data_IF_805465076686
#
_entry.id   IF_805465076686
#
_cell.length_a   1.000
_cell.length_b   1.000
_cell.length_c   1.000
_cell.angle_alpha   90.00
_cell.angle_beta   90.00
_cell.angle_gamma   90.00
#
_symmetry.space_group_name_H-M   'P 1'
#
loop_
_entity.id
_entity.type
_entity.pdbx_description
1 polymer ?
#
# COMPACT_ATOMS: atom_id res chain seq x y z
N UNK A 1 -1.80 -1.61 18.68
CA UNK A 1 -1.87 -2.70 18.08
C UNK A 1 -1.48 -1.96 16.31
N UNK A 2 -0.83 -2.54 15.49
CA UNK A 2 -1.14 -1.71 14.44
C UNK A 2 -1.95 -2.16 13.37
N UNK A 3 -2.74 -0.82 13.10
CA UNK A 3 -3.92 -1.16 12.16
C UNK A 3 -3.62 -1.10 10.56
N UNK A 4 -3.88 -2.19 9.59
CA UNK A 4 -3.79 -2.40 7.98
C UNK A 4 -5.21 -2.18 7.51
N UNK A 5 -5.04 -1.01 6.66
CA UNK A 5 -6.60 -0.70 6.03
C UNK A 5 -6.15 -1.44 4.52
N UNK A 6 -6.87 -2.53 4.01
CA UNK A 6 -6.79 -3.78 2.72
C UNK A 6 -8.16 -2.43 1.61
N UNK A 7 -7.63 -2.24 0.62
CA UNK A 7 -8.10 -1.41 -0.01
C UNK A 7 -8.13 -2.17 -1.33
N UNK A 8 -9.01 -3.26 -2.01
CA UNK A 8 -8.81 -4.40 -3.31
C UNK A 8 -10.24 -4.80 -3.52
N UNK A 9 -10.90 -5.15 -4.90
CA UNK A 9 -12.06 -5.64 -5.34
C UNK A 9 -11.69 -6.88 -5.58
N UNK A 10 -11.09 -7.69 -5.01
CA UNK A 10 -11.04 -9.02 -5.33
C UNK A 10 -11.24 -9.71 -3.80
N UNK A 11 -12.23 -10.31 -3.31
CA UNK A 11 -12.24 -10.68 -1.94
C UNK A 11 -11.49 -11.85 -1.55
N UNK A 12 -10.92 -12.43 -2.10
CA UNK A 12 -10.09 -13.68 -2.08
C UNK A 12 -8.41 -12.41 -2.08
N UNK A 13 -8.29 -11.85 -2.19
CA UNK A 13 -7.38 -11.27 -1.68
C UNK A 13 -6.81 -10.55 -0.52
N UNK A 14 -8.51 -9.92 -0.06
CA UNK A 14 -8.59 -9.21 1.06
C UNK A 14 -8.70 -10.04 1.72
N UNK A 15 -9.32 -11.53 1.93
CA UNK A 15 -9.18 -12.61 2.83
C UNK A 15 -7.30 -13.01 3.32
N UNK A 16 -6.98 -13.05 2.11
CA UNK A 16 -5.73 -13.80 2.41
C UNK A 16 -4.87 -12.63 2.97
N UNK A 17 -4.96 -11.46 3.07
CA UNK A 17 -4.53 -10.47 3.40
C UNK A 17 -4.79 -10.27 4.83
N UNK A 18 -6.42 -10.45 5.22
CA UNK A 18 -6.80 -10.80 6.47
C UNK A 18 -6.32 -11.84 7.94
N UNK A 19 -6.04 -13.05 6.44
CA UNK A 19 -5.45 -13.64 7.62
C UNK A 19 -4.62 -14.19 8.16
N UNK A 20 -3.75 -13.61 7.51
CA UNK A 20 -2.07 -13.58 7.18
C UNK A 20 -1.32 -12.14 8.48
N UNK A 21 -2.76 -11.04 8.25
CA UNK A 21 -2.15 -9.80 9.08
C UNK A 21 -2.93 -9.98 10.38
N UNK A 22 -3.96 -10.44 11.06
CA UNK A 22 -4.09 -11.12 11.51
C UNK A 22 -3.60 -12.22 12.33
N UNK A 23 -3.24 -13.27 11.71
CA UNK A 23 -2.65 -14.04 12.57
C UNK A 23 -0.97 -13.61 13.30
N UNK A 24 -0.85 -12.53 12.52
CA UNK A 24 0.61 -11.58 13.43
C UNK A 24 0.27 -10.68 14.41
N UNK A 25 -1.35 -10.40 14.39
CA UNK A 25 -1.58 -9.47 15.94
C UNK A 25 -2.13 -8.33 15.20
N UNK A 26 -2.34 -8.17 14.02
CA UNK A 26 -2.49 -6.77 13.32
C UNK A 26 -3.95 -6.47 13.42
N UNK A 27 -4.96 -5.54 13.26
CA UNK A 27 -5.81 -4.79 13.05
C UNK A 27 -6.13 -4.64 11.28
N UNK A 28 -7.09 -5.67 11.02
CA UNK A 28 -7.65 -4.94 9.16
C UNK A 28 -9.16 -5.22 9.36
N UNK A 29 -8.59 -3.71 8.20
CA UNK A 29 -10.30 -2.93 7.91
C UNK A 29 -10.13 -3.34 6.41
N UNK A 30 -11.17 -3.49 6.25
CA UNK A 30 -11.21 -3.88 4.28
C UNK A 30 -12.17 -2.63 3.71
N UNK A 31 -11.86 -2.92 2.58
CA UNK A 31 -12.73 -2.10 1.73
C UNK A 31 -12.68 -2.49 -0.29
N UNK A 32 -13.98 -3.15 -0.66
CA UNK A 32 -14.13 -3.28 -2.10
C UNK A 32 -13.85 -2.36 -3.04
N UNK A 33 -13.38 -0.97 -2.62
CA UNK A 33 -13.45 0.02 -3.79
C UNK A 33 -12.66 1.24 -3.55
N UNK A 34 -12.73 2.37 -4.45
CA UNK A 34 -12.02 3.36 -3.87
C UNK A 34 -12.59 4.10 -3.35
N UNK A 35 -14.13 4.62 -3.23
CA UNK A 35 -14.56 5.34 -2.09
C UNK A 35 -14.31 4.77 -0.98
N UNK A 36 -15.49 3.31 -0.75
CA UNK A 36 -15.43 2.91 0.56
C UNK A 36 -13.87 3.19 1.24
N UNK A 37 -12.97 2.60 0.58
CA UNK A 37 -11.18 2.98 1.05
C UNK A 37 -10.82 4.01 1.66
N UNK A 38 -11.64 5.42 0.67
CA UNK A 38 -11.14 6.54 1.47
C UNK A 38 -12.16 7.38 2.37
N UNK A 39 -13.15 6.58 2.48
CA UNK A 39 -14.22 6.41 4.04
C UNK A 39 -13.51 5.83 4.86
N UNK A 40 -13.35 5.02 5.01
CA UNK A 40 -12.49 3.85 5.88
C UNK A 40 -11.35 4.48 6.41
N UNK A 41 -10.36 5.29 5.26
CA UNK A 41 -9.07 5.89 6.01
C UNK A 41 -8.91 7.17 6.79
N UNK A 42 -10.04 7.68 6.52
CA UNK A 42 -10.31 9.02 7.42
C UNK A 42 -11.41 8.56 8.77
N UNK A 43 -11.85 7.65 8.72
CA UNK A 43 -12.58 7.13 9.91
C UNK A 43 -11.65 6.35 10.69
N UNK A 44 -10.80 5.55 10.24
CA UNK A 44 -10.25 4.34 10.97
C UNK A 44 -8.25 4.99 11.18
N UNK A 45 -8.17 5.73 9.70
CA UNK A 45 -6.89 6.24 10.35
C UNK A 45 -5.97 5.04 10.71
N UNK A 46 -5.64 4.36 9.52
CA UNK A 46 -5.23 3.32 9.59
C UNK A 46 -3.53 3.50 10.03
N UNK A 47 -2.84 2.77 10.31
CA UNK A 47 -1.14 2.91 10.42
C UNK A 47 -0.68 2.74 9.10
N UNK A 48 -0.87 1.93 8.27
CA UNK A 48 -0.65 1.90 6.76
C UNK A 48 -1.85 1.05 6.04
N UNK A 49 -2.02 1.57 4.73
CA UNK A 49 -2.91 1.16 3.47
C UNK A 49 -2.11 0.08 2.34
N UNK A 50 -2.84 -1.24 2.46
CA UNK A 50 -2.35 -1.97 1.03
C UNK A 50 -3.35 -1.64 -0.04
N UNK A 51 -3.12 -1.26 -1.37
CA UNK A 51 -3.69 -0.40 -1.87
C UNK A 51 -3.38 -1.05 -3.36
N UNK A 52 -4.48 -1.84 -3.65
CA UNK A 52 -4.90 -1.86 -5.23
C UNK A 52 -4.81 -1.22 -6.28
N UNK A 53 -3.87 -1.01 -7.20
CA UNK A 53 -3.73 -0.37 -8.69
C UNK A 53 -5.12 -0.63 -9.00
N UNK A 54 -5.29 -1.79 -9.53
CA UNK A 54 -6.25 -2.16 -10.90
C UNK A 54 -7.60 -2.46 -10.37
N UNK A 55 -8.49 -1.30 -9.63
CA UNK A 55 -9.78 -1.06 -9.80
C UNK A 55 -10.82 -0.96 -10.79
N UNK A 56 -11.79 -1.55 -10.63
CA UNK A 56 -13.13 -0.92 -11.64
C UNK A 56 -13.83 0.69 -11.43
N UNK A 57 -13.79 1.42 -12.04
CA UNK A 57 -14.31 2.60 -11.17
C UNK A 57 -13.17 3.63 -11.21
N UNK A 58 -12.66 4.03 -9.48
CA UNK A 58 -11.74 4.84 -8.81
C UNK A 58 -10.82 3.89 -8.96
N UNK A 59 -9.30 3.86 -9.71
CA UNK A 59 -8.13 3.17 -9.76
C UNK A 59 -7.62 3.75 -8.35
N UNK A 60 -6.68 2.76 -8.34
CA UNK A 60 -5.49 2.97 -7.04
C UNK A 60 -4.78 4.75 -6.83
N UNK A 61 -4.62 4.66 -8.32
CA UNK A 61 -3.59 5.84 -8.19
C UNK A 61 -4.45 7.12 -7.88
N UNK A 62 -5.37 7.18 -8.42
CA UNK A 62 -6.61 7.94 -7.86
C UNK A 62 -6.88 7.94 -6.48
N UNK A 63 -7.32 7.02 -5.87
CA UNK A 63 -7.15 6.84 -4.54
C UNK A 63 -5.84 7.32 -4.14
N UNK A 64 -4.93 7.08 -4.36
CA UNK A 64 -3.83 7.76 -3.53
C UNK A 64 -3.57 8.83 -3.92
N UNK A 65 -4.18 9.50 -4.92
CA UNK A 65 -4.28 11.12 -5.17
C UNK A 65 -5.05 11.70 -3.83
N UNK A 66 -6.41 11.05 -4.19
CA UNK A 66 -7.11 11.95 -3.14
C UNK A 66 -6.79 11.47 -1.50
N UNK A 67 -5.74 10.63 -1.15
CA UNK A 67 -5.98 10.30 0.13
C UNK A 67 -4.41 12.01 0.62
N UNK A 68 -3.80 11.98 -0.73
CA UNK A 68 -2.61 12.83 -0.39
C UNK A 68 -3.13 14.55 -0.30
N UNK A 69 -4.52 14.54 -0.76
CA UNK A 69 -5.48 15.67 -0.55
C UNK A 69 -5.67 16.04 0.05
N UNK A 70 -5.85 15.19 1.11
CA UNK A 70 -7.04 15.15 2.32
C UNK A 70 -5.88 14.81 3.73
N UNK A 71 -6.15 16.41 4.48
CA UNK A 71 -5.10 16.66 5.70
C UNK A 71 -5.36 15.56 6.60
N UNK A 72 -6.39 14.59 6.65
CA UNK A 72 -7.01 13.43 7.95
C UNK A 72 -6.02 12.32 7.33
N UNK A 73 -5.61 12.24 6.10
CA UNK A 73 -5.07 10.48 5.34
C UNK A 73 -3.75 11.33 5.00
N UNK A 74 -3.53 12.14 4.41
CA UNK A 74 -2.17 12.50 3.58
C UNK A 74 -0.41 11.76 3.82
N UNK A 75 -0.38 11.86 5.42
CA UNK A 75 0.44 11.17 5.99
C UNK A 75 0.63 9.58 6.36
N UNK A 76 -0.86 8.77 5.57
CA UNK A 76 -0.73 7.67 6.24
C UNK A 76 0.17 6.98 5.01
N UNK A 77 1.19 6.02 5.34
CA UNK A 77 1.63 5.46 4.16
C UNK A 77 1.38 4.44 3.75
N UNK A 78 1.75 4.49 2.22
CA UNK A 78 0.68 3.48 1.13
C UNK A 78 1.47 2.83 0.54
N UNK A 79 1.32 1.24 0.34
CA UNK A 79 2.15 0.13 0.08
C UNK A 79 1.03 -0.04 -1.34
N UNK A 80 1.76 0.06 -2.39
CA UNK A 80 0.93 -0.24 -3.74
C UNK A 80 0.52 -2.40 -4.11
N UNK A 81 -0.57 -2.50 -4.36
CA UNK A 81 -0.60 -4.17 -4.91
C UNK A 81 -0.92 -3.81 -6.34
N UNK A 82 0.09 -4.54 -6.85
CA UNK A 82 0.03 -4.40 -8.31
C UNK A 82 0.69 -6.02 -9.07
N UNK A 83 0.31 -5.72 -10.63
CA UNK A 83 0.95 -6.64 -11.57
C UNK A 83 1.84 -6.26 -12.00
N UNK A 84 2.80 -7.19 -12.52
CA UNK A 84 4.23 -7.18 -12.48
C UNK A 84 4.29 -6.63 -14.21
N UNK A 85 3.22 -6.40 -14.76
CA UNK A 85 3.37 -5.52 -16.39
C UNK A 85 3.13 -3.89 -15.75
N UNK A 86 2.77 -3.57 -14.86
CA UNK A 86 2.60 -2.26 -14.37
C UNK A 86 3.72 -1.46 -14.05
N UNK A 87 5.06 -2.44 -14.12
CA UNK A 87 6.42 -1.69 -14.04
C UNK A 87 6.58 -0.42 -13.88
N UNK A 88 6.10 0.31 -15.08
CA UNK A 88 6.62 1.55 -15.02
C UNK A 88 5.60 2.61 -14.44
N UNK A 89 4.68 2.50 -13.86
CA UNK A 89 3.64 2.96 -13.33
C UNK A 89 3.99 2.85 -11.89
N UNK A 90 4.32 2.26 -11.13
CA UNK A 90 5.68 2.06 -9.44
C UNK A 90 6.04 3.17 -9.13
N UNK A 91 7.07 3.83 -10.21
CA UNK A 91 7.68 5.10 -9.73
C UNK A 91 6.32 6.31 -9.91
N UNK A 92 5.36 6.25 -10.47
CA UNK A 92 4.17 7.31 -10.14
C UNK A 92 3.55 7.32 -8.77
N UNK A 93 3.44 5.89 -8.49
CA UNK A 93 2.77 5.57 -7.05
C UNK A 93 3.39 6.33 -5.91
N UNK A 94 4.93 5.87 -6.27
CA UNK A 94 6.18 6.47 -4.74
C UNK A 94 5.84 7.79 -5.01
N UNK A 95 5.94 8.95 -5.83
CA UNK A 95 5.30 9.75 -5.90
C UNK A 95 4.11 10.58 -5.13
N UNK A 96 3.09 10.00 -5.65
CA UNK A 96 1.58 9.48 -5.43
C UNK A 96 1.91 9.26 -3.15
N UNK A 97 2.80 8.92 -2.74
CA UNK A 97 2.83 8.89 -0.89
C UNK A 97 2.93 7.30 -0.70
N UNK A 98 3.15 6.53 -1.75
CA UNK A 98 3.81 5.44 -1.90
C UNK A 98 5.12 4.94 -1.19
N UNK A 99 5.15 4.01 -0.13
CA UNK A 99 6.33 3.64 0.29
C UNK A 99 7.38 2.67 -0.15
N UNK A 100 6.08 1.74 -0.96
CA UNK A 100 6.77 0.18 -1.52
C UNK A 100 5.78 -0.45 -2.43
N UNK A 101 5.30 -1.52 -2.90
CA UNK A 101 4.59 -1.95 -3.99
C UNK A 101 4.94 -3.25 -3.59
N UNK A 102 3.72 -4.18 -3.46
CA UNK A 102 4.18 -5.25 -3.48
C UNK A 102 3.16 -6.51 -4.92
N UNK A 103 3.94 -6.73 -5.80
CA UNK A 103 3.82 -7.56 -6.91
C UNK A 103 3.12 -8.67 -6.93
N UNK A 104 1.54 -8.98 -7.59
CA UNK A 104 0.49 -10.03 -7.97
C UNK A 104 1.05 -10.75 -8.23
N UNK A 105 1.24 -12.29 -8.27
CA UNK A 105 0.55 -13.08 -6.88
C UNK A 105 1.55 -12.67 -6.05
N UNK A 106 1.31 -12.48 -4.83
CA UNK A 106 2.50 -12.30 -3.75
C UNK A 106 2.47 -13.90 -2.85
N UNK A 107 3.52 -13.69 -1.86
CA UNK A 107 3.47 -15.08 -0.75
C UNK A 107 2.88 -13.84 0.29
N UNK A 108 1.75 -14.76 0.90
CA UNK A 108 1.02 -13.64 1.59
C UNK A 108 1.72 -13.77 3.49
N UNK A 109 2.76 -14.61 3.57
CA UNK A 109 3.68 -14.96 4.76
C UNK A 109 4.19 -13.55 4.95
N UNK A 110 4.64 -13.51 3.97
CA UNK A 110 5.80 -11.53 3.88
C UNK A 110 4.69 -10.61 4.22
N UNK A 111 3.93 -10.55 3.99
CA UNK A 111 2.55 -9.16 4.01
C UNK A 111 3.46 -8.46 5.56
N UNK A 112 3.26 -9.26 6.43
CA UNK A 112 3.36 -8.93 8.26
C UNK A 112 4.50 -8.42 8.18
N UNK A 113 5.82 -9.01 7.96
CA UNK A 113 7.08 -9.05 8.13
C UNK A 113 7.48 -7.43 7.51
N UNK A 114 6.49 -6.84 6.25
CA UNK A 114 7.20 -6.27 5.50
C UNK A 114 6.37 -4.60 6.19
N UNK A 115 5.49 -4.77 6.64
CA UNK A 115 4.80 -3.61 6.93
C UNK A 115 5.28 -3.50 8.66
N UNK A 116 5.62 -4.40 9.31
CA UNK A 116 6.37 -3.64 10.44
C UNK A 116 7.96 -3.45 10.15
N UNK A 117 8.15 -3.67 9.02
CA UNK A 117 10.19 -3.16 8.62
C UNK A 117 9.56 -1.86 8.28
N UNK A 118 8.21 -1.67 7.17
CA UNK A 118 8.20 -0.24 6.76
C UNK A 118 7.78 0.91 8.23
N UNK A 119 6.89 0.32 8.80
CA UNK A 119 6.74 1.48 9.87
C UNK A 119 7.82 1.63 10.83
N UNK A 120 8.56 0.55 11.57
CA UNK A 120 9.89 0.84 12.23
C UNK A 120 10.49 1.73 11.34
N UNK A 121 10.93 1.81 9.69
CA UNK A 121 11.74 2.72 9.52
C UNK A 121 11.07 4.25 9.30
N UNK A 122 9.84 3.98 8.98
CA UNK A 122 9.05 5.39 9.17
C UNK A 122 9.42 5.54 10.71
N UNK A 123 8.98 5.15 11.89
CA UNK A 123 9.04 5.70 12.73
C UNK A 123 10.30 6.43 13.28
N UNK A 124 11.32 5.58 12.73
CA UNK A 124 13.39 6.28 12.87
C UNK A 124 13.33 7.09 12.00
N UNK A 125 12.35 7.88 11.60
CA UNK A 125 12.30 9.31 10.22
C UNK A 125 12.89 8.82 8.95
N UNK A 126 13.03 7.20 8.71
CA UNK A 126 13.58 7.03 7.47
C UNK A 126 12.65 7.19 6.22
N UNK A 127 11.41 7.86 6.10
CA UNK A 127 10.36 7.08 5.19
C UNK A 127 11.07 7.91 3.80
N UNK A 128 11.58 9.49 3.69
CA UNK A 128 12.71 9.49 2.23
C UNK A 128 13.93 8.64 2.17
N UNK A 129 14.25 7.95 2.90
CA UNK A 129 15.09 7.09 2.44
C UNK A 129 14.46 5.47 1.66
N UNK A 130 13.16 5.52 2.19
CA UNK A 130 12.63 4.28 2.19
C UNK A 130 12.01 4.43 0.73
N UNK A 131 11.72 5.66 0.13
CA UNK A 131 10.98 6.32 -1.24
C UNK A 131 12.30 6.60 -2.06
N UNK A 132 13.41 6.92 -1.42
CA UNK A 132 14.62 6.84 -2.40
C UNK A 132 15.01 5.44 -3.07
N UNK A 133 15.35 4.70 -2.29
CA UNK A 133 15.91 3.25 -1.76
C UNK A 133 14.92 2.41 -3.27
N UNK A 134 13.40 2.73 -2.54
CA UNK A 134 12.66 2.20 -3.71
C UNK A 134 12.50 2.74 -5.24
N UNK A 135 12.61 3.78 -5.64
CA UNK A 135 13.05 4.42 -6.61
C UNK A 135 14.12 4.59 -7.59
N UNK A 136 15.43 3.90 -6.56
CA UNK A 136 16.95 3.43 -7.40
C UNK A 136 16.68 1.81 -7.93
N UNK A 137 15.85 1.39 -6.67
CA UNK A 137 15.95 -0.27 -7.14
C UNK A 137 15.09 -0.24 -8.47
N UNK A 138 13.88 0.36 -8.68
CA UNK A 138 13.14 0.27 -9.98
C UNK A 138 13.66 1.12 -11.14
N UNK A 139 14.29 2.31 -10.85
CA UNK A 139 15.24 2.76 -11.82
C UNK A 139 16.21 1.56 -12.58
N UNK A 140 16.79 0.69 -11.87
CA UNK A 140 18.30 -0.29 -11.90
C UNK A 140 17.14 -1.38 -12.65
N UNK A 141 16.27 -1.90 -12.21
CA UNK A 141 15.12 -2.38 -13.23
C UNK A 141 14.98 -2.26 -14.05
N UNK A 142 14.44 -0.60 -14.46
CA UNK A 142 13.91 -0.35 -16.44
C UNK A 142 15.34 -0.74 -16.95
N UNK A 143 16.75 0.01 -16.48
CA UNK A 143 18.09 -0.32 -16.80
C UNK A 143 18.19 -1.47 -17.71
N UNK A 144 17.82 -2.53 -16.77
CA UNK A 144 17.93 -4.03 -16.95
C UNK A 144 17.34 -4.73 -18.21
N UNK A 145 16.58 -3.69 -18.45
CA UNK A 145 15.62 -4.26 -19.98
C UNK A 145 15.87 -3.96 -21.23
#
# INVERSE_FOLDING_TARGET
MTKVLVIDDEAPIRLLCRVNLEAEQMMVVEAPDGPSGLEKARIETPDVILLDVMMPGLDGWRVAEQLLEDERTRSIPIVFLTARAEFRDRAKGLNLGGIDYVTKPFNPLELAPLVRKLLERIERGERDDLRAEKIDELRSLMESE
#
